data_IF_557350845941
#
_entry.id   IF_557350845941
#
_cell.length_a   1.000
_cell.length_b   1.000
_cell.length_c   1.000
_cell.angle_alpha   90.00
_cell.angle_beta   90.00
_cell.angle_gamma   90.00
#
_symmetry.space_group_name_H-M   'P 1'
#
loop_
_entity.id
_entity.type
_entity.pdbx_description
1 polymer ?
#
# COMPACT_ATOMS: atom_id res chain seq x y z
N UNK A 1 32.04 -28.68 11.38
CA UNK A 1 32.85 -28.05 12.53
C UNK A 1 33.27 -26.93 11.74
N UNK A 2 32.78 -25.45 11.83
CA UNK A 2 33.82 -24.50 11.23
C UNK A 2 35.18 -24.56 11.43
N UNK A 3 35.41 -25.01 10.10
CA UNK A 3 37.15 -24.52 10.43
C UNK A 3 37.29 -22.88 10.36
N UNK A 4 37.95 -22.77 11.84
CA UNK A 4 38.21 -20.98 11.77
C UNK A 4 39.53 -21.15 11.19
N UNK A 5 38.94 -20.48 10.03
CA UNK A 5 40.66 -20.32 9.05
C UNK A 5 41.43 -19.03 9.98
N UNK A 6 42.62 -19.15 9.06
CA UNK A 6 43.33 -18.29 9.64
C UNK A 6 42.89 -16.96 9.86
N UNK A 7 43.14 -15.96 11.00
CA UNK A 7 42.50 -14.50 11.18
C UNK A 7 42.73 -13.56 10.04
N UNK A 8 41.47 -13.12 9.22
CA UNK A 8 41.16 -12.89 8.61
C UNK A 8 41.76 -11.01 8.95
N UNK A 9 42.08 -10.76 7.75
CA UNK A 9 43.44 -9.19 8.08
C UNK A 9 42.24 -8.86 8.00
N UNK A 10 42.10 -7.41 8.89
CA UNK A 10 41.45 -6.61 9.76
C UNK A 10 41.58 -4.84 9.06
N UNK A 11 40.91 -4.28 8.67
CA UNK A 11 39.33 -4.32 8.68
C UNK A 11 38.06 -5.30 8.12
N UNK A 12 37.88 -6.06 8.23
CA UNK A 12 36.80 -7.10 7.49
C UNK A 12 35.77 -6.36 6.77
N UNK A 13 35.84 -5.94 5.32
CA UNK A 13 35.08 -5.18 4.82
C UNK A 13 34.08 -6.45 3.78
N UNK A 14 32.83 -6.54 4.21
CA UNK A 14 32.41 -7.85 3.73
C UNK A 14 30.37 -7.05 3.87
N UNK A 15 29.85 -7.42 2.75
CA UNK A 15 28.57 -7.19 2.66
C UNK A 15 27.92 -8.39 2.70
N UNK A 16 26.75 -8.59 3.80
CA UNK A 16 26.27 -10.02 4.13
C UNK A 16 25.34 -9.65 4.78
N UNK A 17 24.36 -10.84 5.06
CA UNK A 17 23.51 -10.69 6.18
C UNK A 17 23.27 -12.10 7.62
N UNK A 18 23.38 -11.03 8.76
CA UNK A 18 23.29 -11.76 9.63
C UNK A 18 22.20 -11.66 10.59
N UNK A 19 21.86 -12.63 11.14
CA UNK A 19 20.56 -12.74 12.31
C UNK A 19 21.71 -13.03 13.66
N UNK A 20 20.30 -12.60 14.25
CA UNK A 20 20.59 -12.52 15.53
C UNK A 20 20.81 -14.01 16.28
N UNK A 21 21.62 -14.70 16.84
CA UNK A 21 21.42 -15.76 17.24
C UNK A 21 20.40 -16.96 18.29
N UNK A 22 19.62 -15.77 18.93
CA UNK A 22 18.94 -16.28 19.69
C UNK A 22 16.92 -15.64 19.36
N UNK A 23 17.06 -15.79 18.02
CA UNK A 23 15.93 -15.29 17.39
C UNK A 23 14.94 -16.19 17.68
N UNK A 24 13.17 -15.76 17.98
CA UNK A 24 12.21 -16.26 18.65
C UNK A 24 11.76 -16.47 17.19
N UNK A 25 10.85 -17.40 17.32
CA UNK A 25 9.76 -17.23 16.29
C UNK A 25 8.51 -16.09 16.46
N UNK A 26 8.06 -15.39 15.15
CA UNK A 26 7.16 -14.90 15.34
C UNK A 26 5.67 -14.93 15.84
N UNK A 27 4.47 -14.46 16.34
CA UNK A 27 3.42 -15.49 16.85
C UNK A 27 2.79 -13.83 16.07
N UNK A 28 1.03 -14.40 15.98
CA UNK A 28 -0.42 -14.09 15.84
C UNK A 28 -1.08 -13.93 16.72
N UNK A 29 -2.27 -13.14 16.97
CA UNK A 29 -2.83 -12.46 17.97
C UNK A 29 -3.91 -12.26 17.10
N UNK A 30 -5.04 -12.94 16.82
CA UNK A 30 -6.48 -12.00 15.48
C UNK A 30 -7.56 -12.61 17.02
N UNK A 31 -8.47 -11.62 15.97
CA UNK A 31 -9.78 -11.22 16.80
C UNK A 31 -10.55 -10.83 16.11
N UNK A 32 -11.70 -11.25 15.99
CA UNK A 32 -13.02 -10.72 15.24
C UNK A 32 -14.31 -10.27 15.69
N UNK A 33 -15.25 -9.76 16.11
CA UNK A 33 -16.50 -9.73 16.65
C UNK A 33 -17.39 -9.49 15.07
N UNK A 34 -18.24 -9.95 14.93
CA UNK A 34 -19.05 -9.95 13.94
C UNK A 34 -20.58 -10.21 13.99
N UNK A 35 -21.29 -8.98 13.99
CA UNK A 35 -22.84 -9.23 13.46
C UNK A 35 -23.75 -9.30 12.69
N UNK A 36 -24.08 -10.57 11.91
CA UNK A 36 -24.70 -10.21 10.91
C UNK A 36 -26.67 -10.51 10.88
N UNK A 37 -26.79 -9.72 10.14
CA UNK A 37 -28.68 -9.39 9.78
C UNK A 37 -29.14 -9.80 9.05
N UNK A 38 -29.92 -11.01 8.04
CA UNK A 38 -31.08 -10.38 7.82
C UNK A 38 -32.25 -9.66 7.73
N UNK A 39 -31.83 -8.73 6.75
CA UNK A 39 -32.63 -7.26 6.83
C UNK A 39 -34.26 -7.83 6.20
N UNK A 40 -34.19 -8.80 5.23
CA UNK A 40 -34.95 -8.95 4.56
C UNK A 40 -34.99 -10.57 3.75
N UNK A 41 -35.64 -11.05 3.31
CA UNK A 41 -35.74 -12.51 2.41
C UNK A 41 -34.41 -12.62 1.70
N UNK A 42 -33.71 -11.71 0.73
CA UNK A 42 -32.98 -11.41 0.13
C UNK A 42 -31.36 -10.29 0.81
N UNK A 43 -32.01 -9.80 1.19
CA UNK A 43 -30.72 -8.71 1.73
C UNK A 43 -30.41 -9.12 3.45
N UNK A 44 -28.69 -9.39 3.27
CA UNK A 44 -27.99 -9.52 4.74
C UNK A 44 -27.09 -8.17 5.07
N UNK A 45 -26.72 -8.00 5.87
CA UNK A 45 -26.19 -6.84 6.42
C UNK A 45 -25.68 -7.32 7.29
N UNK A 46 -23.84 -7.31 7.20
CA UNK A 46 -23.28 -7.47 8.21
C UNK A 46 -21.85 -6.20 8.57
N UNK A 47 -21.68 -6.33 9.99
CA UNK A 47 -20.48 -5.64 10.46
C UNK A 47 -19.68 -5.91 11.23
N UNK A 48 -18.28 -5.59 11.24
CA UNK A 48 -17.21 -6.65 12.17
C UNK A 48 -16.61 -5.77 12.71
N UNK A 49 -15.58 -6.15 13.85
CA UNK A 49 -14.44 -5.40 14.28
C UNK A 49 -13.42 -6.78 14.26
N UNK A 50 -12.49 -6.14 13.71
CA UNK A 50 -10.91 -7.36 12.99
C UNK A 50 -10.12 -6.43 13.71
N UNK A 51 -8.98 -7.27 14.41
CA UNK A 51 -7.76 -6.68 14.76
C UNK A 51 -6.83 -7.72 14.92
N UNK A 52 -5.41 -7.98 14.04
CA UNK A 52 -4.34 -8.54 14.84
C UNK A 52 -3.35 -7.94 15.28
N UNK A 53 -2.25 -8.33 16.08
CA UNK A 53 -0.84 -7.92 16.71
C UNK A 53 -0.39 -9.03 15.91
N UNK A 54 1.21 -8.83 15.57
CA UNK A 54 2.10 -9.51 15.29
C UNK A 54 3.14 -9.00 15.99
N UNK A 55 3.63 -9.58 16.97
CA UNK A 55 5.44 -9.62 17.17
C UNK A 55 6.05 -10.44 17.31
N UNK A 56 7.34 -10.23 17.50
CA UNK A 56 8.74 -10.76 16.86
C UNK A 56 8.64 -10.79 15.05
N UNK A 57 8.11 -9.93 14.46
CA UNK A 57 8.44 -10.13 13.25
C UNK A 57 10.05 -9.38 13.28
N UNK A 58 10.49 -9.88 11.65
CA UNK A 58 11.70 -9.51 11.39
C UNK A 58 11.64 -8.37 11.09
N UNK A 59 12.81 -7.70 12.07
CA UNK A 59 12.93 -6.38 11.86
C UNK A 59 14.44 -6.15 11.32
N UNK A 60 14.70 -5.53 9.95
CA UNK A 60 15.86 -5.65 9.61
C UNK A 60 16.80 -4.40 9.12
N UNK A 61 17.27 -4.65 9.03
CA UNK A 61 18.18 -2.77 9.22
C UNK A 61 19.89 -2.61 8.98
N UNK A 62 20.42 -1.79 8.85
CA UNK A 62 22.23 -1.69 8.76
C UNK A 62 22.38 -1.57 10.30
N UNK A 63 23.00 -3.19 10.42
CA UNK A 63 23.23 -2.89 11.86
C UNK A 63 24.93 -2.42 12.25
N UNK A 64 25.78 -3.13 11.53
CA UNK A 64 26.79 -2.42 11.09
C UNK A 64 27.37 -0.88 11.30
N UNK A 65 25.75 0.17 11.08
CA UNK A 65 25.72 1.07 11.35
C UNK A 65 26.36 1.69 12.72
N UNK A 66 27.13 3.10 13.26
CA UNK A 66 26.52 3.58 14.34
C UNK A 66 25.75 3.54 14.97
N UNK A 67 25.58 3.72 16.17
CA UNK A 67 24.30 3.63 16.98
C UNK A 67 23.44 5.12 16.77
N UNK A 68 24.55 5.94 16.86
CA UNK A 68 24.25 7.81 16.63
C UNK A 68 24.68 8.30 15.48
N UNK A 69 24.43 9.14 14.99
CA UNK A 69 25.34 9.79 13.87
C UNK A 69 26.60 10.23 14.21
N UNK A 70 27.27 9.99 13.18
CA UNK A 70 28.77 9.93 13.70
C UNK A 70 29.58 11.58 13.03
N UNK A 71 28.68 12.16 14.47
CA UNK A 71 29.20 13.51 14.18
C UNK A 71 30.20 13.77 15.80
N UNK A 72 30.78 14.70 15.80
CA UNK A 72 31.74 15.05 16.87
C UNK A 72 30.77 16.01 18.05
N UNK A 73 29.92 15.50 18.88
CA UNK A 73 29.48 16.50 19.59
C UNK A 73 29.58 17.58 20.25
N UNK A 74 30.89 17.81 20.33
CA UNK A 74 32.05 19.09 20.42
C UNK A 74 31.59 20.53 19.45
N UNK A 75 32.00 19.50 18.43
CA UNK A 75 32.32 20.50 17.02
C UNK A 75 31.58 20.59 16.28
N UNK A 76 30.20 19.79 16.18
CA UNK A 76 29.41 19.69 15.20
C UNK A 76 30.03 18.73 13.98
N UNK A 77 31.51 18.36 13.89
CA UNK A 77 32.02 17.90 12.44
C UNK A 77 31.80 16.55 12.34
N UNK A 78 31.94 15.96 10.77
CA UNK A 78 31.92 15.06 10.62
C UNK A 78 32.63 14.24 10.82
N UNK A 79 32.42 12.98 11.81
CA UNK A 79 33.69 12.47 12.16
C UNK A 79 34.78 11.82 10.69
N UNK A 80 35.44 11.59 10.70
CA UNK A 80 36.69 10.81 9.96
C UNK A 80 36.31 9.51 9.39
N UNK A 81 36.70 8.71 8.19
CA UNK A 81 36.26 7.43 8.38
C UNK A 81 36.45 6.17 9.72
N UNK A 82 38.03 6.62 10.27
CA UNK A 82 38.27 5.91 11.34
C UNK A 82 38.08 5.78 12.67
N UNK A 83 37.54 7.25 12.51
CA UNK A 83 36.70 7.57 14.26
C UNK A 83 35.16 6.89 13.47
N UNK A 84 34.59 7.33 13.17
CA UNK A 84 33.00 6.81 12.51
C UNK A 84 33.50 5.07 12.85
N UNK A 85 33.77 4.69 12.19
CA UNK A 85 34.37 3.00 12.39
C UNK A 85 34.60 2.68 13.37
N UNK A 86 35.01 3.35 15.00
CA UNK A 86 35.68 3.02 16.10
C UNK A 86 33.84 3.19 16.91
N UNK A 87 32.84 3.87 16.42
CA UNK A 87 31.53 4.19 16.58
C UNK A 87 30.37 2.61 16.33
N UNK A 88 31.02 1.55 15.37
CA UNK A 88 30.61 0.77 14.97
C UNK A 88 30.31 -0.44 15.97
N UNK A 89 29.27 -1.01 16.37
CA UNK A 89 28.96 -2.16 17.46
C UNK A 89 30.24 -3.41 17.12
N UNK A 90 30.63 -3.06 16.17
CA UNK A 90 31.87 -4.27 15.88
C UNK A 90 32.78 -3.52 14.95
N UNK A 91 33.48 -2.90 15.46
CA UNK A 91 34.73 -2.23 15.01
C UNK A 91 35.20 -2.70 14.23
N UNK A 92 35.78 -3.65 14.00
CA UNK A 92 36.38 -4.47 12.96
C UNK A 92 35.72 -5.08 11.85
N UNK A 93 34.26 -4.63 11.53
CA UNK A 93 33.58 -5.06 10.38
C UNK A 93 33.20 -3.56 9.61
N UNK A 94 33.61 -2.87 8.80
CA UNK A 94 33.61 -2.15 7.98
C UNK A 94 32.67 -1.69 6.80
N UNK A 95 32.60 -2.90 6.60
CA UNK A 95 31.60 -3.31 5.35
C UNK A 95 29.79 -3.30 5.77
N UNK A 96 29.22 -2.85 4.58
CA UNK A 96 27.62 -2.67 5.11
C UNK A 96 27.09 -3.97 4.91
N UNK A 97 26.76 -4.09 6.11
CA UNK A 97 26.13 -5.87 6.51
C UNK A 97 24.27 -5.31 7.03
N UNK A 98 23.68 -6.76 6.39
CA UNK A 98 22.35 -6.07 7.29
C UNK A 98 21.97 -6.93 8.26
N UNK A 99 21.49 -6.71 9.47
CA UNK A 99 21.35 -7.40 10.46
C UNK A 99 19.95 -7.56 10.79
N UNK A 100 19.41 -8.95 11.09
CA UNK A 100 18.08 -9.46 11.06
C UNK A 100 17.64 -9.96 12.51
N UNK A 101 16.63 -9.54 13.82
CA UNK A 101 15.97 -9.57 14.20
C UNK A 101 14.91 -10.06 14.53
N UNK A 102 14.30 -9.94 15.81
CA UNK A 102 12.90 -10.64 16.29
C UNK A 102 12.09 -9.48 16.82
N UNK A 103 12.54 -8.39 16.64
CA UNK A 103 11.76 -7.14 17.70
C UNK A 103 10.88 -6.12 16.74
N UNK A 104 10.58 -6.70 16.05
CA UNK A 104 9.27 -6.07 14.58
C UNK A 104 8.32 -6.43 15.60
N UNK A 105 6.92 -5.19 14.87
CA UNK A 105 5.73 -5.73 15.61
C UNK A 105 4.88 -5.25 14.59
N UNK A 106 3.39 -5.42 14.24
CA UNK A 106 2.62 -4.82 13.45
C UNK A 106 1.11 -5.29 14.30
N UNK A 107 0.24 -3.85 13.73
CA UNK A 107 -0.73 -4.05 14.90
C UNK A 107 -1.40 -3.60 13.56
N UNK A 108 -2.65 -4.43 13.89
CA UNK A 108 -3.90 -3.76 11.99
C UNK A 108 -5.60 -3.42 13.15
N UNK A 109 -6.10 -2.74 13.21
CA UNK A 109 -7.50 -2.83 13.63
C UNK A 109 -8.30 -2.24 12.49
N UNK A 110 -9.15 -2.97 12.18
CA UNK A 110 -10.18 -2.54 11.06
C UNK A 110 -11.79 -2.22 11.76
N UNK A 111 -12.76 -1.78 11.12
CA UNK A 111 -14.27 -1.52 11.17
C UNK A 111 -14.60 -2.19 9.46
N UNK A 112 -15.50 -3.39 9.76
CA UNK A 112 -16.15 -3.22 8.12
C UNK A 112 -17.49 -3.48 8.12
N UNK A 113 -17.75 -2.48 7.23
CA UNK A 113 -19.03 -2.91 6.44
C UNK A 113 -19.61 -4.04 5.55
N UNK A 114 -20.63 -4.77 5.32
CA UNK A 114 -21.08 -5.90 4.40
C UNK A 114 -22.47 -6.05 4.33
N UNK A 115 -22.71 -5.34 2.57
CA UNK A 115 -24.42 -5.57 2.68
C UNK A 115 -24.23 -6.51 1.52
N UNK A 116 -25.02 -7.68 1.65
CA UNK A 116 -25.09 -8.58 0.07
C UNK A 116 -26.61 -8.82 -0.30
N UNK A 117 -26.94 -8.36 -1.59
CA UNK A 117 -28.11 -8.89 -1.82
C UNK A 117 -28.04 -9.79 -2.70
N UNK A 118 -29.02 -11.03 -2.50
CA UNK A 118 -29.13 -11.97 -3.18
C UNK A 118 -29.73 -12.07 -4.30
N UNK A 119 -29.81 -12.80 -5.50
CA UNK A 119 -31.28 -12.29 -6.52
C UNK A 119 -32.43 -12.22 -6.35
N UNK A 120 -32.79 -11.61 -6.80
CA UNK A 120 -34.55 -10.86 -6.42
C UNK A 120 -34.78 -9.74 -7.31
N UNK A 121 -35.43 -10.60 -8.15
CA UNK A 121 -36.25 -9.46 -9.36
C UNK A 121 -35.25 -9.08 -10.01
N UNK A 122 -34.47 -10.07 -10.80
CA UNK A 122 -33.12 -9.22 -11.63
C UNK A 122 -31.64 -9.19 -11.00
N UNK A 123 -31.91 -9.14 -9.53
CA UNK A 123 -30.75 -7.61 -8.87
C UNK A 123 -29.98 -8.61 -7.90
N UNK A 124 -28.44 -8.43 -8.20
CA UNK A 124 -27.82 -9.07 -7.15
C UNK A 124 -26.63 -8.17 -6.84
N UNK A 125 -26.22 -7.65 -5.31
CA UNK A 125 -25.38 -6.79 -5.47
C UNK A 125 -24.31 -7.03 -3.77
N UNK A 126 -23.31 -6.58 -3.85
CA UNK A 126 -22.32 -7.00 -3.15
C UNK A 126 -21.47 -5.51 -2.53
N UNK A 127 -21.80 -4.67 -1.54
CA UNK A 127 -20.59 -3.92 -1.29
C UNK A 127 -20.05 -4.25 -0.18
N UNK A 128 -18.49 -3.52 0.23
CA UNK A 128 -17.89 -4.17 1.39
C UNK A 128 -17.52 -2.25 1.30
N UNK A 129 -17.55 -2.46 2.94
CA UNK A 129 -16.71 -1.03 3.38
C UNK A 129 -15.42 -1.66 4.27
N UNK A 130 -14.31 -1.08 4.29
CA UNK A 130 -13.26 -1.18 5.34
C UNK A 130 -12.78 -0.06 5.98
N UNK A 131 -12.73 0.19 7.10
CA UNK A 131 -12.17 1.35 7.69
C UNK A 131 -11.40 0.73 8.48
N UNK A 132 -9.99 1.14 8.63
CA UNK A 132 -8.62 0.29 9.03
C UNK A 132 -7.55 1.17 9.24
N UNK A 133 -6.66 0.77 10.53
CA UNK A 133 -5.39 1.82 10.34
C UNK A 133 -4.56 0.49 11.11
N UNK A 134 -3.30 0.54 10.53
CA UNK A 134 -1.96 -0.27 10.11
C UNK A 134 -0.82 0.56 10.84
N UNK A 135 -0.30 0.01 12.00
CA UNK A 135 1.01 0.36 12.23
C UNK A 135 1.88 -0.75 12.57
N UNK A 136 3.12 -0.31 11.89
CA UNK A 136 4.38 -1.59 12.09
C UNK A 136 5.73 -0.67 12.50
N UNK A 137 7.05 -1.13 12.64
CA UNK A 137 8.01 -1.30 12.87
C UNK A 137 8.67 -1.40 11.54
N UNK A 138 8.21 -2.52 10.62
CA UNK A 138 8.63 -2.12 8.93
C UNK A 138 7.55 -2.76 8.26
N UNK A 139 7.41 -2.56 6.89
CA UNK A 139 6.57 -2.90 6.03
C UNK A 139 6.62 -3.83 5.22
N UNK A 140 8.08 -4.21 5.27
CA UNK A 140 8.55 -5.36 3.97
C UNK A 140 9.93 -6.18 4.75
N UNK A 141 9.86 -7.30 4.06
CA UNK A 141 10.82 -8.44 4.12
C UNK A 141 12.15 -7.55 3.66
N UNK A 142 13.19 -8.09 4.28
CA UNK A 142 14.47 -7.69 3.65
C UNK A 142 15.09 -5.70 3.80
N UNK A 143 14.50 -5.18 3.96
CA UNK A 143 14.24 -3.83 3.82
C UNK A 143 13.75 -3.61 2.91
N UNK A 144 13.18 -4.55 2.20
CA UNK A 144 12.04 -4.22 1.25
C UNK A 144 11.99 -3.69 -0.45
N UNK A 145 13.12 -3.94 -0.83
CA UNK A 145 13.48 -3.42 -1.99
C UNK A 145 12.50 -3.44 -2.92
N UNK A 146 11.99 -2.04 -3.20
CA UNK A 146 10.58 -2.28 -4.47
C UNK A 146 9.37 -2.60 -3.73
N UNK A 147 8.99 -3.13 -2.45
CA UNK A 147 7.95 -2.87 -2.18
C UNK A 147 6.88 -1.67 -1.68
N UNK A 148 5.87 -1.66 -2.05
CA UNK A 148 4.81 -0.16 -1.66
C UNK A 148 5.03 0.26 -0.08
N UNK A 149 6.04 1.73 -0.84
CA UNK A 149 6.00 2.29 0.25
C UNK A 149 7.31 1.85 1.48
N UNK A 150 7.63 1.30 1.27
CA UNK A 150 8.42 0.41 1.84
C UNK A 150 9.91 0.74 2.45
N UNK A 151 10.55 2.26 2.01
CA UNK A 151 11.39 2.71 2.84
C UNK A 151 11.98 1.80 4.08
N UNK A 152 13.79 1.76 3.88
CA UNK A 152 14.10 0.92 5.20
C UNK A 152 14.00 1.64 6.36
N UNK A 153 14.43 1.17 7.51
CA UNK A 153 14.95 1.86 8.78
C UNK A 153 15.93 2.49 8.66
N UNK A 154 15.49 4.15 8.61
CA UNK A 154 17.15 4.98 9.01
C UNK A 154 18.33 4.75 9.74
N UNK A 155 17.47 4.33 11.14
CA UNK A 155 18.53 3.79 12.51
C UNK A 155 17.96 2.69 12.55
N UNK A 156 18.74 1.46 12.53
CA UNK A 156 18.79 -0.29 13.04
C UNK A 156 18.36 0.19 14.52
N UNK A 157 19.01 1.32 15.22
CA UNK A 157 19.31 0.61 16.68
C UNK A 157 18.42 1.60 17.48
N UNK A 158 17.27 2.56 16.46
CA UNK A 158 16.27 3.05 17.11
C UNK A 158 14.96 2.41 16.89
N UNK A 159 14.41 1.34 17.08
CA UNK A 159 12.91 0.98 16.67
C UNK A 159 12.04 1.45 17.01
N UNK A 160 12.07 2.39 17.70
CA UNK A 160 10.79 3.48 18.20
C UNK A 160 10.56 4.65 16.71
N UNK A 161 11.70 5.22 16.58
CA UNK A 161 12.03 5.64 15.41
C UNK A 161 11.38 5.41 14.03
N UNK A 162 11.44 3.62 14.21
CA UNK A 162 11.03 2.86 12.67
C UNK A 162 9.26 3.19 12.89
N UNK A 163 8.65 2.63 14.37
CA UNK A 163 7.44 2.74 14.49
C UNK A 163 6.20 4.00 14.00
N UNK A 164 5.80 3.67 12.85
CA UNK A 164 5.21 4.43 12.42
C UNK A 164 3.73 3.96 11.49
N UNK A 165 2.81 4.44 10.37
CA UNK A 165 1.91 4.28 9.77
C UNK A 165 2.52 3.08 8.61
N UNK A 166 1.62 2.24 8.76
CA UNK A 166 2.42 1.12 7.83
C UNK A 166 2.11 1.11 6.18
N UNK A 167 3.05 0.86 5.52
CA UNK A 167 3.16 1.21 4.43
C UNK A 167 1.74 0.57 3.53
N UNK A 168 1.13 -0.42 4.28
CA UNK A 168 0.06 -1.31 3.77
C UNK A 168 -0.88 -0.66 4.34
N UNK A 169 -1.16 0.30 5.18
CA UNK A 169 -2.23 1.49 5.54
C UNK A 169 -3.09 2.42 4.55
N UNK A 170 -4.15 1.28 4.48
CA UNK A 170 -5.30 2.19 3.50
C UNK A 170 -6.68 2.21 4.11
N UNK A 171 -6.76 3.33 4.79
CA UNK A 171 -7.61 3.67 5.94
C UNK A 171 -9.18 3.03 5.21
N UNK A 172 -9.42 3.96 4.11
CA UNK A 172 -10.87 3.64 3.74
C UNK A 172 -10.88 2.72 2.13
N UNK A 173 -11.66 1.17 1.92
CA UNK A 173 -11.67 0.75 0.99
C UNK A 173 -13.11 0.56 0.65
N UNK A 174 -13.77 0.80 -0.17
CA UNK A 174 -14.99 0.36 -0.49
C UNK A 174 -15.00 -0.21 -1.87
N UNK A 175 -15.83 -1.15 -2.07
CA UNK A 175 -16.05 -1.76 -3.08
C UNK A 175 -17.39 -1.93 -3.27
N UNK A 176 -17.76 -2.21 -4.35
CA UNK A 176 -19.77 -2.36 -4.73
C UNK A 176 -19.56 -2.83 -6.12
N UNK A 177 -19.98 -4.30 -6.19
CA UNK A 177 -20.28 -5.23 -7.21
C UNK A 177 -21.97 -5.67 -7.65
N UNK A 178 -22.18 -5.14 -8.60
CA UNK A 178 -23.65 -5.31 -8.77
C UNK A 178 -23.78 -6.28 -10.24
N UNK A 179 -24.94 -7.04 -10.76
CA UNK A 179 -25.46 -7.70 -11.43
C UNK A 179 -27.29 -7.19 -11.69
N UNK A 180 -27.91 -6.44 -12.37
CA UNK A 180 -29.02 -6.34 -12.88
C UNK A 180 -29.41 -6.91 -14.08
N UNK A 181 -29.98 -7.32 -13.98
CA UNK A 181 -31.35 -7.77 -15.04
C UNK A 181 -32.22 -6.82 -15.51
N UNK A 182 -31.79 -6.34 -16.59
CA UNK A 182 -33.17 -5.41 -16.80
C UNK A 182 -34.60 -6.23 -16.83
N UNK A 183 -35.86 -4.88 -16.06
CA UNK A 183 -37.15 -5.67 -16.06
C UNK A 183 -37.49 -5.64 -17.49
N UNK A 184 -37.25 -6.16 -18.61
CA UNK A 184 -37.72 -5.73 -20.21
C UNK A 184 -37.54 -6.51 -20.79
N UNK A 185 -38.93 -7.11 -21.91
CA UNK A 185 -38.33 -8.46 -22.29
C UNK A 185 -39.20 -9.67 -22.33
N UNK A 186 -39.14 -10.77 -23.08
CA UNK A 186 -39.51 -11.74 -22.61
C UNK A 186 -39.47 -12.50 -21.42
N UNK A 187 -40.68 -12.64 -20.61
CA UNK A 187 -40.86 -13.25 -19.51
C UNK A 187 -40.45 -12.43 -18.17
N UNK A 188 -40.13 -10.66 -18.60
CA UNK A 188 -40.17 -10.24 -17.93
C UNK A 188 -41.14 -8.90 -17.25
N UNK A 189 -41.39 -8.05 -16.49
CA UNK A 189 -42.24 -7.40 -16.08
C UNK A 189 -42.71 -6.19 -17.34
N UNK A 190 -41.59 -5.78 -17.74
CA UNK A 190 -42.58 -4.88 -19.22
C UNK A 190 -41.51 -5.41 -21.09
N UNK A 191 -42.55 -5.17 -21.82
CA UNK A 191 -42.07 -4.78 -23.22
C UNK A 191 -41.62 -6.62 -23.22
N UNK A 192 -43.38 -7.05 -22.99
CA UNK A 192 -43.10 -8.44 -23.11
C UNK A 192 -43.23 -9.30 -24.15
N UNK A 193 -43.66 -8.33 -25.39
CA UNK A 193 -43.96 -9.06 -26.34
C UNK A 193 -43.34 -8.06 -27.86
N UNK A 194 -43.27 -8.22 -29.08
CA UNK A 194 -43.82 -7.59 -29.75
C UNK A 194 -42.22 -7.29 -30.48
N UNK A 195 -41.71 -6.31 -31.77
CA UNK A 195 -40.51 -6.23 -31.76
C UNK A 195 -39.41 -5.00 -30.98
N UNK A 196 -40.40 -4.30 -29.87
CA UNK A 196 -39.55 -3.82 -28.86
C UNK A 196 -38.59 -4.67 -27.78
N UNK A 197 -39.79 -5.77 -27.67
CA UNK A 197 -39.14 -6.49 -26.50
C UNK A 197 -37.83 -7.63 -27.13
N UNK A 198 -37.68 -7.57 -28.71
CA UNK A 198 -36.32 -7.74 -29.43
C UNK A 198 -35.24 -7.11 -29.14
N UNK A 199 -35.43 -5.60 -29.05
CA UNK A 199 -34.49 -4.64 -29.01
C UNK A 199 -34.23 -4.81 -27.47
N UNK A 200 -35.14 -3.98 -27.05
CA UNK A 200 -34.58 -3.42 -25.52
C UNK A 200 -34.87 -4.19 -24.59
N UNK A 201 -35.30 -5.75 -24.82
CA UNK A 201 -35.19 -6.97 -23.75
C UNK A 201 -33.78 -7.77 -23.66
N UNK A 202 -34.03 -8.25 -22.60
CA UNK A 202 -33.04 -8.98 -22.24
C UNK A 202 -31.49 -8.79 -22.02
N UNK A 203 -31.36 -7.41 -21.58
CA UNK A 203 -30.42 -7.23 -20.88
C UNK A 203 -29.85 -6.64 -19.67
N UNK A 204 -28.45 -7.14 -19.56
CA UNK A 204 -27.88 -7.25 -18.37
C UNK A 204 -27.09 -6.00 -18.00
N UNK A 205 -27.19 -5.01 -16.87
CA UNK A 205 -25.88 -4.43 -16.54
C UNK A 205 -25.59 -4.88 -15.22
N UNK A 206 -24.21 -4.72 -15.48
CA UNK A 206 -22.79 -4.75 -14.44
C UNK A 206 -21.62 -3.91 -14.07
N UNK A 207 -21.88 -4.00 -12.92
CA UNK A 207 -20.81 -2.85 -12.56
C UNK A 207 -19.91 -2.98 -11.61
N UNK A 208 -18.73 -2.90 -11.30
CA UNK A 208 -17.86 -2.92 -10.21
C UNK A 208 -17.35 -1.66 -10.36
N UNK A 209 -17.40 -0.19 -8.59
CA UNK A 209 -16.97 0.41 -8.15
C UNK A 209 -16.04 -0.10 -7.44
N UNK A 210 -14.68 0.08 -7.30
CA UNK A 210 -13.72 0.31 -6.47
C UNK A 210 -12.92 1.93 -5.64
N UNK A 211 -13.15 2.13 -5.18
CA UNK A 211 -12.36 3.28 -4.10
C UNK A 211 -12.07 2.81 -2.64
N UNK A 212 -10.72 3.88 -3.01
CA UNK A 212 -9.93 3.37 -1.38
C UNK A 212 -9.12 4.87 -1.53
N UNK A 213 -8.13 5.10 -0.33
CA UNK A 213 -7.34 6.27 0.05
C UNK A 213 -6.35 5.97 -0.71
N UNK A 214 -5.62 6.82 -0.65
CA UNK A 214 -3.94 7.08 -0.94
C UNK A 214 -3.27 6.36 -0.40
N UNK A 215 -2.11 5.49 -1.03
CA UNK A 215 -0.95 4.78 -0.42
C UNK A 215 -0.03 5.40 0.54
N UNK A 216 0.37 5.64 2.23
CA UNK A 216 1.60 6.05 2.65
C UNK A 216 2.90 6.73 2.26
N UNK A 217 3.23 7.55 2.80
CA UNK A 217 4.51 8.04 1.60
C UNK A 217 5.35 8.48 2.44
N UNK A 218 6.81 8.02 2.79
CA UNK A 218 7.92 8.64 3.47
C UNK A 218 9.10 9.99 2.77
N UNK A 219 8.89 10.98 3.13
CA UNK A 219 10.02 12.23 2.47
C UNK A 219 10.99 11.83 2.79
N UNK A 220 12.37 11.61 1.89
CA UNK A 220 13.38 11.28 1.73
C UNK A 220 14.37 12.61 1.72
N UNK A 221 15.52 12.34 2.24
CA UNK A 221 16.26 13.14 1.45
C UNK A 221 17.53 12.82 1.34
N UNK A 222 17.59 11.54 0.63
CA UNK A 222 19.07 10.84 0.35
C UNK A 222 20.42 11.54 0.55
N UNK A 223 21.20 10.77 0.43
CA UNK A 223 22.65 11.20 1.01
C UNK A 223 23.02 10.16 1.72
N UNK A 224 23.82 11.09 2.43
CA UNK A 224 23.88 9.85 4.09
C UNK A 224 24.34 11.18 5.32
N UNK A 225 23.31 12.06 5.57
CA UNK A 225 23.29 13.19 6.12
C UNK A 225 23.77 12.25 7.63
N UNK A 226 23.19 11.60 8.36
CA UNK A 226 24.10 11.08 9.61
C UNK A 226 25.15 10.09 9.74
N UNK A 227 26.54 10.56 8.57
CA UNK A 227 27.49 10.27 8.39
C UNK A 227 27.95 8.89 8.52
N UNK A 228 27.10 7.89 8.18
CA UNK A 228 27.13 6.33 8.23
C UNK A 228 28.02 5.89 7.88
N UNK A 229 28.33 6.18 6.58
CA UNK A 229 29.14 5.78 6.05
C UNK A 229 28.96 5.45 4.13
N UNK A 230 27.59 5.13 4.41
CA UNK A 230 27.09 4.27 2.84
C UNK A 230 25.61 5.30 2.91
N UNK A 231 25.19 5.34 1.46
CA UNK A 231 24.13 5.89 1.00
C UNK A 231 23.14 5.28 2.09
N UNK A 232 22.14 6.32 3.02
CA UNK A 232 21.04 5.47 3.65
C UNK A 232 19.62 6.11 3.30
N UNK A 233 19.03 5.66 3.62
CA UNK A 233 17.06 5.92 3.42
C UNK A 233 17.12 7.25 4.44
N UNK A 234 18.02 7.93 4.32
CA UNK A 234 17.30 9.23 5.54
C UNK A 234 16.02 10.03 5.24
N UNK A 235 15.26 9.76 6.19
CA UNK A 235 14.06 10.95 6.03
C UNK A 235 14.75 12.16 6.07
N UNK A 236 13.89 13.19 5.55
CA UNK A 236 14.16 14.17 5.60
C UNK A 236 13.69 15.32 7.07
N UNK A 237 14.23 15.84 7.33
CA UNK A 237 13.74 16.43 8.95
C UNK A 237 12.40 17.61 8.59
N UNK A 238 11.47 17.54 9.05
CA UNK A 238 9.66 18.19 9.49
C UNK A 238 9.91 18.93 10.31
N UNK A 239 9.80 20.90 9.62
CA UNK A 239 10.47 21.85 9.87
C UNK A 239 8.95 22.75 9.67
N UNK A 240 8.19 22.12 9.58
CA UNK A 240 6.23 22.88 9.10
C UNK A 240 5.04 21.94 8.83
N UNK A 241 3.93 22.14 8.97
CA UNK A 241 3.19 21.62 8.84
C UNK A 241 2.84 21.23 7.00
N UNK A 242 3.05 19.82 6.81
CA UNK A 242 3.11 18.81 5.65
C UNK A 242 1.92 19.19 4.78
N UNK A 243 1.20 19.41 4.69
CA UNK A 243 -0.35 19.53 5.04
C UNK A 243 -0.57 20.69 3.17
N UNK A 244 -1.76 20.92 2.22
CA UNK A 244 -1.88 21.75 1.57
C UNK A 244 -3.32 21.61 1.95
N UNK A 245 -4.16 22.74 1.55
CA UNK A 245 -5.42 22.91 1.54
C UNK A 245 -6.68 22.59 0.11
N UNK A 246 -5.33 22.77 -0.74
CA UNK A 246 -5.55 22.68 -2.20
C UNK A 246 -4.13 22.02 -2.93
N UNK A 247 -4.08 20.65 -2.61
CA UNK A 247 -3.17 19.74 -3.52
C UNK A 247 -3.50 19.91 -5.14
N UNK A 248 -2.53 19.72 -5.63
CA UNK A 248 -2.59 19.41 -7.11
C UNK A 248 -1.48 18.54 -7.66
N UNK A 249 -1.72 18.33 -8.85
CA UNK A 249 -0.70 17.27 -9.36
C UNK A 249 1.04 18.07 -8.94
N UNK A 250 0.71 18.90 -9.62
CA UNK A 250 1.79 19.90 -9.73
C UNK A 250 2.92 20.36 -8.11
N UNK A 251 1.95 20.38 -7.03
CA UNK A 251 1.98 20.60 -5.76
C UNK A 251 1.64 19.85 -4.99
N UNK A 252 1.74 18.55 -4.22
CA UNK A 252 0.93 17.67 -4.06
C UNK A 252 1.07 17.70 -1.99
N UNK A 253 1.83 18.15 -1.63
CA UNK A 253 2.50 18.24 -0.37
C UNK A 253 3.38 19.94 -0.22
N UNK A 254 2.94 20.57 0.72
CA UNK A 254 4.05 21.54 1.42
C UNK A 254 5.32 21.30 0.92
N UNK A 255 6.13 21.83 0.11
CA UNK A 255 7.55 21.36 -0.12
C UNK A 255 8.59 22.26 0.92
N UNK A 256 8.17 23.16 1.53
CA UNK A 256 8.80 23.80 2.63
C UNK A 256 8.48 23.24 3.94
N UNK A 257 7.73 22.32 4.27
CA UNK A 257 7.99 21.74 5.54
C UNK A 257 9.07 20.77 5.57
N UNK A 258 9.97 20.80 4.68
CA UNK A 258 10.57 19.31 4.69
C UNK A 258 11.99 20.04 4.09
N UNK A 259 12.76 19.58 5.38
CA UNK A 259 14.39 19.87 5.19
C UNK A 259 15.46 18.80 4.86
N UNK A 260 16.52 18.87 4.35
CA UNK A 260 17.64 18.03 4.24
C UNK A 260 18.18 18.05 6.05
N UNK A 261 18.17 16.52 6.42
CA UNK A 261 18.90 16.67 7.91
C UNK A 261 20.33 17.56 7.56
N UNK A 262 21.08 17.80 8.82
CA UNK A 262 22.10 18.24 8.79
C UNK A 262 23.13 17.71 10.44
N UNK A 263 24.08 16.46 9.66
CA UNK A 263 24.59 15.94 11.07
C UNK A 263 23.86 15.17 11.49
N UNK A 264 22.62 14.70 11.11
CA UNK A 264 21.51 13.88 11.82
C UNK A 264 20.59 13.10 10.75
N UNK A 265 20.15 12.16 11.93
CA UNK A 265 18.98 11.40 10.78
C UNK A 265 17.74 12.33 11.23
N UNK A 266 17.00 12.28 10.04
CA UNK A 266 15.87 13.03 9.28
C UNK A 266 14.48 12.60 10.50
N UNK A 267 14.43 13.74 11.28
CA UNK A 267 13.25 13.94 12.10
C UNK A 267 11.97 13.28 11.96
N UNK A 268 11.59 13.54 10.20
CA UNK A 268 10.07 13.03 10.01
C UNK A 268 9.87 11.92 9.92
N UNK A 269 8.53 11.33 10.31
CA UNK A 269 7.76 10.14 10.69
C UNK A 269 8.17 9.37 9.27
N UNK A 270 8.00 7.87 9.36
CA UNK A 270 8.08 7.00 8.14
C UNK A 270 6.31 7.21 7.80
N UNK A 271 5.64 7.77 6.49
CA UNK A 271 4.84 7.20 5.89
C UNK A 271 3.65 8.73 6.41
N UNK A 272 4.37 9.63 6.34
CA UNK A 272 3.83 10.93 7.23
C UNK A 272 2.91 11.38 6.20
N UNK A 273 2.93 11.42 5.04
CA UNK A 273 2.53 11.63 3.58
C UNK A 273 1.52 10.82 2.99
N UNK A 274 0.17 11.29 2.33
CA UNK A 274 -0.72 10.63 1.91
C UNK A 274 -0.61 10.61 0.39
N UNK A 275 -0.48 9.54 -0.80
CA UNK A 275 -0.67 9.99 -2.37
C UNK A 275 -2.12 10.06 -2.29
N UNK A 276 -2.67 10.30 -3.56
CA UNK A 276 -3.73 10.65 -3.98
C UNK A 276 -4.55 9.54 -3.76
N UNK A 277 -6.05 9.66 -3.53
CA UNK A 277 -7.42 8.39 -3.24
C UNK A 277 -7.17 7.81 -5.09
N UNK A 278 -7.62 6.83 -4.99
CA UNK A 278 -8.43 6.17 -6.01
C UNK A 278 -9.49 5.81 -6.42
N UNK A 279 -10.35 5.76 -7.49
CA UNK A 279 -11.68 5.33 -7.56
C UNK A 279 -11.78 4.92 -9.30
N UNK A 280 -12.53 3.79 -9.70
CA UNK A 280 -12.51 3.19 -10.83
C UNK A 280 -14.12 2.81 -10.74
N UNK A 281 -15.03 3.30 -12.00
CA UNK A 281 -16.00 2.32 -12.06
C UNK A 281 -15.98 1.85 -13.40
N UNK A 282 -16.26 0.07 -13.27
CA UNK A 282 -15.96 -0.81 -14.86
C UNK A 282 -17.62 -1.03 -14.72
N UNK A 283 -18.11 -0.72 -16.63
CA UNK A 283 -19.31 -1.34 -16.29
C UNK A 283 -19.15 -2.05 -18.09
N UNK A 284 -20.45 -3.15 -17.59
CA UNK A 284 -20.79 -3.94 -18.80
C UNK A 284 -22.37 -4.04 -19.01
N UNK A 285 -22.46 -3.65 -20.08
CA UNK A 285 -23.82 -3.76 -21.00
C UNK A 285 -23.68 -5.25 -21.60
N UNK A 286 -24.62 -6.54 -21.13
CA UNK A 286 -24.56 -7.24 -21.51
C UNK A 286 -26.05 -7.28 -22.20
N UNK A 287 -26.53 -8.08 -23.56
CA UNK A 287 -27.49 -8.64 -24.16
C UNK A 287 -27.58 -10.17 -24.82
N UNK A 288 -28.43 -10.97 -24.13
CA UNK A 288 -29.13 -12.08 -24.35
C UNK A 288 -29.80 -12.27 -25.34
N UNK A 289 -30.03 -12.78 -26.29
CA UNK A 289 -30.58 -13.07 -27.80
C UNK A 289 -31.23 -14.64 -27.84
N UNK A 290 -31.53 -15.32 -27.28
CA UNK A 290 -32.10 -16.48 -27.57
C UNK A 290 -32.62 -16.96 -28.87
N UNK A 291 -32.00 -17.93 -29.59
CA UNK A 291 -31.93 -18.57 -30.97
C UNK A 291 -32.71 -19.47 -30.95
N UNK A 292 -33.67 -19.76 -30.15
CA UNK A 292 -34.58 -21.13 -30.14
C UNK A 292 -33.95 -21.59 -28.79
N UNK A 293 -34.68 -23.33 -28.12
CA UNK A 293 -34.59 -23.52 -27.22
C UNK A 293 -33.58 -23.73 -26.74
N UNK A 294 -32.15 -24.24 -27.27
CA UNK A 294 -31.18 -24.36 -27.04
C UNK A 294 -30.07 -23.67 -27.29
N UNK A 295 -29.89 -22.27 -28.21
CA UNK A 295 -28.84 -21.95 -28.35
C UNK A 295 -29.17 -20.13 -28.09
N UNK A 296 -27.98 -19.64 -27.92
CA UNK A 296 -28.30 -18.11 -27.38
C UNK A 296 -26.57 -17.51 -28.18
N UNK A 297 -27.29 -16.27 -28.39
CA UNK A 297 -26.08 -15.19 -29.07
C UNK A 297 -26.05 -14.52 -28.10
N UNK A 298 -24.46 -13.99 -27.18
CA UNK A 298 -24.48 -13.10 -26.12
C UNK A 298 -23.56 -11.99 -26.99
N UNK A 299 -23.89 -10.96 -26.82
CA UNK A 299 -23.42 -9.30 -27.00
C UNK A 299 -22.58 -8.69 -26.13
N UNK A 300 -21.63 -8.28 -25.77
CA UNK A 300 -21.06 -7.70 -24.92
C UNK A 300 -20.71 -6.51 -25.16
N UNK A 301 -20.64 -5.29 -24.13
CA UNK A 301 -20.14 -4.12 -24.30
C UNK A 301 -19.73 -3.52 -22.69
N UNK A 302 -17.99 -3.80 -22.61
CA UNK A 302 -16.93 -3.44 -21.71
C UNK A 302 -16.62 -2.34 -21.60
N UNK A 303 -16.90 -1.55 -20.94
CA UNK A 303 -16.65 -0.38 -20.21
C UNK A 303 -15.66 -0.12 -19.02
N UNK A 304 -14.06 -0.37 -19.34
CA UNK A 304 -13.46 -0.23 -18.02
C UNK A 304 -12.94 0.93 -18.01
N UNK A 305 -13.16 1.87 -16.44
CA UNK A 305 -12.81 3.28 -16.12
C UNK A 305 -13.80 3.71 -17.24
N UNK A 306 -15.14 3.58 -17.13
CA UNK A 306 -16.31 4.47 -17.67
C UNK A 306 -16.61 5.66 -17.69
N UNK A 307 -16.19 7.02 -16.74
CA UNK A 307 -15.95 8.05 -16.53
C UNK A 307 -14.80 8.40 -16.99
N UNK A 308 -14.13 7.95 -17.42
CA UNK A 308 -12.48 8.41 -17.61
C UNK A 308 -11.44 9.04 -16.57
N UNK A 309 -12.20 8.66 -15.67
CA UNK A 309 -11.26 9.25 -14.40
C UNK A 309 -10.12 9.54 -14.61
N UNK A 310 -9.34 10.39 -14.74
CA UNK A 310 -7.94 10.15 -14.08
C UNK A 310 -7.17 10.04 -12.76
N UNK A 311 -6.93 8.93 -12.40
CA UNK A 311 -5.91 8.74 -11.20
C UNK A 311 -4.77 8.75 -11.14
N UNK A 312 -4.64 9.73 -10.24
CA UNK A 312 -3.02 10.57 -9.99
C UNK A 312 -1.89 9.25 -9.60
N UNK A 313 -1.23 8.91 -9.86
CA UNK A 313 0.25 8.71 -9.55
C UNK A 313 0.71 9.04 -8.14
N UNK A 314 1.43 8.40 -7.57
CA UNK A 314 2.19 8.85 -6.21
C UNK A 314 3.25 10.13 -6.90
N UNK A 315 3.07 10.95 -5.73
CA UNK A 315 4.48 11.79 -5.86
C UNK A 315 5.93 12.04 -5.45
N UNK A 316 6.44 12.62 -5.75
CA UNK A 316 7.69 12.27 -5.74
C UNK A 316 8.17 12.96 -4.22
N UNK A 317 8.97 11.94 -3.59
CA UNK A 317 9.24 12.23 -2.00
C UNK A 317 10.53 12.16 -1.74
N UNK A 318 11.49 12.47 -2.72
CA UNK A 318 13.23 12.78 -2.33
C UNK A 318 12.99 13.94 -2.63
N UNK A 319 13.38 14.91 -1.50
CA UNK A 319 13.57 16.00 -1.78
C UNK A 319 14.55 16.81 -2.67
N UNK A 320 15.76 16.12 -2.89
CA UNK A 320 17.14 15.81 -3.47
C UNK A 320 16.41 16.15 -5.84
N UNK A 321 15.26 15.63 -5.77
CA UNK A 321 14.52 15.27 -7.13
C UNK A 321 14.04 16.36 -7.88
N UNK A 322 13.98 16.84 -8.81
CA UNK A 322 13.86 17.72 -9.58
C UNK A 322 11.93 17.95 -8.76
N UNK A 323 11.47 16.83 -9.31
CA UNK A 323 10.24 16.31 -9.20
C UNK A 323 9.55 16.32 -8.23
N UNK A 324 10.25 16.72 -7.30
CA UNK A 324 9.71 16.44 -5.36
C UNK A 324 8.34 17.27 -5.18
N UNK A 325 7.84 16.73 -4.76
CA UNK A 325 6.66 17.21 -4.41
C UNK A 325 5.20 16.95 -5.64
N UNK A 326 6.06 16.22 -6.97
CA UNK A 326 5.47 16.23 -8.17
C UNK A 326 4.52 15.02 -8.63
N UNK A 327 3.35 15.21 -8.99
CA UNK A 327 2.77 13.59 -9.83
C UNK A 327 3.24 13.70 -11.26
N UNK A 328 3.80 12.64 -11.78
CA UNK A 328 4.40 12.79 -12.87
C UNK A 328 3.66 11.40 -14.18
N UNK A 329 2.72 11.01 -13.30
CA UNK A 329 2.14 9.31 -13.55
C UNK A 329 1.19 9.52 -13.16
N UNK A 330 0.35 8.40 -13.76
CA UNK A 330 -1.11 8.33 -13.24
C UNK A 330 -1.09 6.72 -12.74
N UNK A 331 -1.71 6.26 -11.60
CA UNK A 331 -2.11 5.43 -10.83
C UNK A 331 -3.01 3.81 -11.21
N UNK A 332 -3.92 4.09 -12.84
CA UNK A 332 -5.05 3.67 -13.24
C UNK A 332 -4.63 3.57 -15.26
N UNK A 333 -5.57 3.31 -15.34
CA UNK A 333 -5.56 3.26 -17.08
C UNK A 333 -6.46 4.07 -17.89
N UNK A 334 -6.71 4.99 -18.56
CA UNK A 334 -7.67 5.34 -19.45
C UNK A 334 -8.68 5.00 -19.49
N UNK A 335 -10.12 5.60 -20.13
CA UNK A 335 -10.77 4.22 -20.53
C UNK A 335 -10.60 3.48 -21.97
N UNK A 336 -11.41 2.42 -21.02
CA UNK A 336 -10.80 1.19 -22.38
C UNK A 336 -12.37 0.54 -22.86
N UNK A 337 -12.53 0.58 -23.72
CA UNK A 337 -13.65 0.01 -24.27
C UNK A 337 -13.23 -1.30 -24.99
N UNK A 338 -14.59 -2.52 -25.11
CA UNK A 338 -14.08 -3.75 -25.57
C UNK A 338 -15.26 -4.50 -25.84
N UNK A 339 -15.65 -4.79 -26.89
CA UNK A 339 -17.07 -5.60 -26.93
C UNK A 339 -16.29 -7.21 -27.71
N UNK A 340 -17.49 -7.95 -27.04
CA UNK A 340 -17.75 -9.55 -27.07
C UNK A 340 -18.78 -10.05 -27.51
N UNK A 341 -18.58 -11.00 -28.54
CA UNK A 341 -19.97 -11.77 -29.39
C UNK A 341 -19.39 -13.15 -29.03
N UNK A 342 -20.61 -14.02 -28.07
CA UNK A 342 -20.51 -15.30 -27.71
C UNK A 342 -21.50 -16.27 -28.18
N UNK A 343 -21.47 -16.92 -28.95
CA UNK A 343 -22.25 -18.24 -29.18
C UNK A 343 -22.72 -19.11 -28.16
N UNK A 344 -23.58 -19.53 -27.93
CA UNK A 344 -23.88 -20.97 -27.00
C UNK A 344 -24.88 -21.92 -27.75
N UNK A 345 -24.13 -23.17 -27.65
CA UNK A 345 -25.08 -23.88 -28.65
C UNK A 345 -25.25 -24.99 -27.05
#
# INVERSE_FOLDING_TARGET
>A
SLSIGAPRPEPWNSTGYFNAPDRKNAYSHQWQLEIQRQLTRNLMVGVAYVGSYNGRMEYSGRGAAPRTAAIDPATGRRLTPAERNALRPWAHITGNFRYSDDIGMSKYNAFQLKAQQRFAEGFTSMLSYTWSRTIDTSSGWFDAEGGIGGRPVQNYWDKDDARGTSAYDIPHILTWASIWELPFGRGKRWLNDGAASWILGNWQLNWMLLARSGQPMTVTAGGDPANLGFSNYSRADLVGDPHLDDPTPDLWFNKAAFAAPVNAFGSSDRNILRAPSYWNVDLTLQKNIPLGSARQLEFRLELFNVFNHINDGNPNTDITNANYARITGMSGRPRQVQFGLRFVY
#
